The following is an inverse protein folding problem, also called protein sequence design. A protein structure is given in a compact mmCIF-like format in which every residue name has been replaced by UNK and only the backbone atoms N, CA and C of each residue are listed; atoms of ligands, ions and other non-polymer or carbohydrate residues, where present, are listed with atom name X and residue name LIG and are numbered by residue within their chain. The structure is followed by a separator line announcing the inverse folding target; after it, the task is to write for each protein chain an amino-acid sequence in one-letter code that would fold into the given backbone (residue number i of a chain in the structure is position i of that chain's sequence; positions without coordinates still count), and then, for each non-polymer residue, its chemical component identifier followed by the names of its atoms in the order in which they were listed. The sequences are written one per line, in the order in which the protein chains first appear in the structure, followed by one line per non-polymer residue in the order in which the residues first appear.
data_IF_500815318312
#
_entry.id   IF_500815318312
#
_cell.length_a   1.000
_cell.length_b   1.000
_cell.length_c   1.000
_cell.angle_alpha   90.00
_cell.angle_beta   90.00
_cell.angle_gamma   90.00
#
_symmetry.space_group_name_H-M   'P 1'
#
loop_
_entity.id
_entity.type
_entity.pdbx_description
1 polymer ?
#
# COMPACT_ATOMS: atom_id res chain seq x y z
N UNK A 1 -42.73 -24.35 -14.45
CA UNK A 1 -42.01 -23.47 -13.71
C UNK A 1 -42.02 -22.13 -14.31
N UNK A 2 -42.35 -21.17 -13.25
CA UNK A 2 -42.56 -19.35 -13.34
C UNK A 2 -41.65 -18.68 -14.67
N UNK A 3 -42.45 -18.64 -15.77
CA UNK A 3 -41.41 -17.92 -16.53
C UNK A 3 -40.93 -16.81 -15.93
N UNK A 4 -39.44 -16.37 -16.38
CA UNK A 4 -38.40 -15.56 -16.31
C UNK A 4 -38.79 -14.40 -16.54
N UNK A 5 -39.68 -13.15 -15.33
CA UNK A 5 -39.81 -12.40 -15.46
C UNK A 5 -38.80 -10.97 -16.28
N UNK A 6 -39.12 -10.79 -17.61
CA UNK A 6 -38.23 -9.70 -18.30
C UNK A 6 -38.33 -7.98 -17.69
N UNK A 7 -37.26 -7.90 -17.17
CA UNK A 7 -36.94 -6.63 -16.44
C UNK A 7 -37.09 -5.69 -17.52
N UNK A 8 -38.25 -4.50 -17.17
CA UNK A 8 -38.38 -3.32 -17.93
C UNK A 8 -37.15 -2.53 -18.43
N UNK A 9 -36.91 -1.88 -19.23
CA UNK A 9 -35.35 -1.45 -19.49
C UNK A 9 -35.11 0.00 -18.43
N UNK A 10 -35.86 -0.24 -17.88
CA UNK A 10 -35.90 1.52 -16.64
C UNK A 10 -35.11 0.49 -15.36
N UNK A 11 -35.54 -0.85 -15.25
CA UNK A 11 -35.18 -1.62 -14.15
C UNK A 11 -34.08 -2.52 -14.63
N UNK A 12 -33.58 -2.42 -15.81
CA UNK A 12 -32.16 -3.16 -16.34
C UNK A 12 -31.00 -2.04 -15.87
N UNK A 13 -31.50 -1.17 -16.07
CA UNK A 13 -30.26 -0.18 -15.81
C UNK A 13 -30.26 0.35 -14.84
N UNK A 14 -31.49 0.43 -13.43
CA UNK A 14 -31.38 0.36 -11.73
C UNK A 14 -30.37 -1.03 -11.51
N UNK A 15 -30.86 -1.96 -11.84
CA UNK A 15 -30.13 -3.13 -11.80
C UNK A 15 -29.04 -3.28 -11.91
N UNK A 16 -28.30 -2.88 -13.39
CA UNK A 16 -26.62 -2.66 -13.46
C UNK A 16 -26.00 -1.71 -12.45
N UNK A 17 -26.50 -0.43 -12.11
CA UNK A 17 -26.01 0.62 -11.27
C UNK A 17 -26.23 -0.27 -9.94
N UNK A 18 -26.95 -0.94 -9.23
CA UNK A 18 -27.12 -1.59 -7.66
C UNK A 18 -25.96 -2.50 -8.17
N UNK A 19 -25.93 -3.29 -9.25
CA UNK A 19 -24.43 -4.18 -8.92
C UNK A 19 -23.37 -3.76 -8.84
N UNK A 20 -22.97 -2.01 -9.59
CA UNK A 20 -21.73 -1.70 -10.16
C UNK A 20 -21.36 -1.04 -8.53
N UNK A 21 -22.77 -0.22 -7.53
CA UNK A 21 -22.32 0.56 -6.69
C UNK A 21 -22.20 -1.07 -5.52
N UNK A 22 -22.73 -1.75 -5.41
CA UNK A 22 -22.70 -3.11 -4.19
C UNK A 22 -21.22 -3.48 -4.62
N UNK A 23 -20.51 -3.41 -6.31
CA UNK A 23 -19.01 -4.08 -6.61
C UNK A 23 -18.26 -3.01 -5.55
N UNK A 24 -18.36 -1.69 -5.92
CA UNK A 24 -17.32 -0.60 -5.43
C UNK A 24 -17.33 -0.85 -4.04
N UNK A 25 -18.55 -0.13 -3.46
CA UNK A 25 -19.14 -0.27 -2.06
C UNK A 25 -18.37 -1.27 -1.00
N UNK A 26 -18.41 -2.41 -1.72
CA UNK A 26 -17.62 -3.77 -0.43
C UNK A 26 -16.48 -4.12 -1.15
N UNK A 27 -15.47 -3.13 -2.03
CA UNK A 27 -14.12 -3.47 -2.17
C UNK A 27 -14.02 -4.43 -3.56
N UNK A 28 -15.05 -5.23 -4.11
CA UNK A 28 -14.92 -6.43 -4.73
C UNK A 28 -14.05 -5.83 -5.90
N UNK A 29 -13.48 -7.34 -6.80
CA UNK A 29 -12.97 -7.19 -7.90
C UNK A 29 -13.95 -7.63 -8.72
N UNK A 30 -14.20 -6.72 -10.34
CA UNK A 30 -15.17 -6.93 -11.04
C UNK A 30 -14.74 -8.20 -11.78
N UNK A 31 -14.46 -9.28 -11.30
CA UNK A 31 -14.42 -10.35 -11.53
C UNK A 31 -15.24 -11.43 -11.10
N UNK A 32 -15.58 -10.86 -10.35
CA UNK A 32 -16.88 -11.80 -8.64
C UNK A 32 -18.08 -11.74 -10.12
N UNK A 33 -18.51 -10.94 -11.07
CA UNK A 33 -19.83 -11.05 -11.44
C UNK A 33 -19.37 -11.97 -12.82
N UNK A 34 -18.19 -13.23 -12.93
CA UNK A 34 -18.18 -14.04 -13.88
C UNK A 34 -17.66 -15.21 -12.88
N UNK A 35 -17.44 -15.23 -11.87
CA UNK A 35 -17.46 -16.12 -10.69
C UNK A 35 -18.85 -17.36 -11.10
N UNK A 36 -18.85 -18.69 -10.92
CA UNK A 36 -19.96 -19.36 -11.41
C UNK A 36 -20.79 -19.37 -9.94
N UNK A 37 -20.18 -19.32 -8.92
CA UNK A 37 -20.93 -19.64 -7.62
C UNK A 37 -22.05 -17.81 -7.27
N UNK A 38 -21.41 -17.08 -7.68
CA UNK A 38 -22.46 -15.95 -7.78
C UNK A 38 -22.79 -15.58 -8.60
N UNK A 39 -22.88 -16.51 -9.92
CA UNK A 39 -23.88 -16.29 -10.93
C UNK A 39 -24.78 -17.51 -10.48
N UNK A 40 -24.78 -18.38 -9.81
CA UNK A 40 -25.95 -19.47 -8.85
C UNK A 40 -26.98 -18.75 -7.76
N UNK A 41 -26.06 -18.00 -7.03
CA UNK A 41 -26.71 -17.10 -6.37
C UNK A 41 -27.45 -16.10 -6.56
N UNK A 42 -26.99 -15.71 -7.83
CA UNK A 42 -28.02 -14.49 -8.69
C UNK A 42 -29.32 -15.26 -8.73
N UNK A 43 -28.90 -16.01 -9.85
CA UNK A 43 -29.96 -16.58 -10.30
C UNK A 43 -31.28 -17.65 -9.68
N UNK A 44 -30.54 -18.22 -8.68
CA UNK A 44 -31.43 -18.43 -7.31
C UNK A 44 -32.10 -17.63 -6.59
N UNK A 45 -32.03 -16.42 -6.33
CA UNK A 45 -32.57 -15.15 -5.85
C UNK A 45 -33.71 -14.61 -6.80
N UNK A 46 -33.16 -14.74 -7.89
CA UNK A 46 -34.09 -14.37 -9.05
C UNK A 46 -33.65 -15.05 -10.40
N UNK A 47 -34.05 -15.82 -11.43
CA UNK A 47 -33.46 -16.35 -12.56
C UNK A 47 -33.63 -15.15 -14.19
N UNK A 48 -34.56 -14.21 -13.80
CA UNK A 48 -34.42 -13.43 -14.82
C UNK A 48 -33.59 -12.09 -14.59
N UNK A 49 -32.93 -11.78 -13.67
CA UNK A 49 -31.67 -11.30 -12.95
C UNK A 49 -30.17 -11.54 -13.91
N UNK A 50 -29.84 -11.21 -14.77
CA UNK A 50 -28.43 -11.11 -15.89
C UNK A 50 -27.53 -10.52 -15.09
N UNK A 51 -26.22 -10.77 -14.76
CA UNK A 51 -25.25 -10.15 -14.34
C UNK A 51 -24.24 -9.47 -15.35
N UNK A 52 -24.82 -8.59 -15.46
CA UNK A 52 -23.58 -7.93 -16.79
C UNK A 52 -21.96 -8.14 -16.72
N UNK A 53 -21.51 -8.39 -18.07
CA UNK A 53 -20.20 -8.74 -18.27
C UNK A 53 -18.99 -7.86 -17.20
N UNK A 54 -18.09 -8.34 -17.13
CA UNK A 54 -16.73 -7.79 -16.46
C UNK A 54 -16.36 -6.30 -17.26
N UNK A 55 -16.18 -6.30 -18.46
CA UNK A 55 -16.32 -5.54 -19.80
C UNK A 55 -17.27 -4.25 -19.96
N UNK A 56 -18.62 -4.90 -19.99
CA UNK A 56 -19.75 -3.81 -19.98
C UNK A 56 -19.36 -3.08 -18.53
N UNK A 57 -19.71 -4.12 -17.14
CA UNK A 57 -19.14 -3.31 -16.05
C UNK A 57 -18.35 -2.20 -15.87
N UNK A 58 -16.86 -2.65 -16.31
CA UNK A 58 -15.91 -1.47 -15.90
C UNK A 58 -15.63 -0.79 -17.31
N UNK A 59 -16.63 -1.09 -18.06
CA UNK A 59 -16.67 -0.12 -18.99
C UNK A 59 -17.96 0.79 -19.33
N UNK A 60 -19.04 0.84 -20.34
CA UNK A 60 -20.03 1.72 -20.18
C UNK A 60 -20.71 1.85 -18.89
N UNK A 61 -21.04 1.22 -17.97
CA UNK A 61 -21.95 1.36 -16.67
C UNK A 61 -21.15 1.74 -16.28
N UNK A 62 -19.86 1.59 -16.03
CA UNK A 62 -18.88 2.71 -14.90
C UNK A 62 -18.47 4.01 -15.12
N UNK A 63 -18.34 4.52 -16.73
CA UNK A 63 -18.00 5.71 -17.68
C UNK A 63 -19.66 5.90 -17.33
N UNK A 64 -20.79 5.90 -17.29
CA UNK A 64 -22.52 6.17 -17.39
C UNK A 64 -22.52 6.44 -15.83
N UNK A 65 -22.14 5.60 -14.77
CA UNK A 65 -21.90 6.41 -14.21
C UNK A 65 -21.13 7.20 -12.89
N UNK A 66 -20.15 7.20 -13.66
CA UNK A 66 -18.70 8.25 -13.24
C UNK A 66 -19.33 9.57 -13.76
N UNK A 67 -19.77 9.55 -14.30
CA UNK A 67 -20.33 11.26 -14.77
C UNK A 67 -21.19 12.14 -13.69
N UNK A 68 -22.31 10.99 -13.77
CA UNK A 68 -23.01 11.31 -12.17
C UNK A 68 -22.48 11.51 -11.72
N UNK A 69 -21.62 10.65 -10.62
CA UNK A 69 -21.06 10.99 -9.41
C UNK A 69 -19.87 12.35 -9.14
N UNK A 70 -19.42 12.54 -10.99
CA UNK A 70 -18.76 13.51 -10.59
C UNK A 70 -19.38 14.48 -11.22
N UNK A 71 -20.46 14.84 -11.66
CA UNK A 71 -21.31 15.79 -10.92
C UNK A 71 -22.05 16.31 -10.03
N UNK A 72 -22.56 15.35 -9.56
CA UNK A 72 -22.77 15.28 -7.88
C UNK A 72 -21.41 15.80 -6.79
N UNK A 73 -20.51 15.44 -7.09
CA UNK A 73 -19.00 16.32 -6.25
C UNK A 73 -18.48 17.04 -6.87
N UNK A 74 -18.89 17.29 -8.00
CA UNK A 74 -18.67 19.26 -8.24
C UNK A 74 -19.52 20.13 -7.76
N UNK A 75 -21.08 19.62 -7.48
CA UNK A 75 -22.34 20.33 -6.79
C UNK A 75 -21.63 20.47 -5.61
N UNK A 76 -21.24 19.11 -4.46
CA UNK A 76 -20.90 18.85 -3.15
C UNK A 76 -19.48 20.10 -3.04
N UNK A 77 -19.10 19.90 -3.84
CA UNK A 77 -17.26 20.35 -3.46
C UNK A 77 -17.84 22.20 -3.62
N UNK A 78 -18.73 22.53 -4.67
CA UNK A 78 -18.78 24.43 -4.92
C UNK A 78 -19.77 25.09 -3.98
N UNK A 79 -20.68 23.95 -3.16
CA UNK A 79 -21.32 24.05 -1.98
C UNK A 79 -20.89 24.40 -0.67
N UNK A 80 -19.33 23.31 -0.13
CA UNK A 80 -18.98 23.39 0.71
C UNK A 80 -18.18 24.85 1.07
N UNK A 81 -18.48 25.40 2.20
CA UNK A 81 -18.06 26.88 2.76
C UNK A 81 -16.75 26.52 3.08
N UNK A 82 -16.48 25.59 3.73
CA UNK A 82 -14.94 25.37 4.33
C UNK A 82 -13.58 24.92 3.30
N UNK A 83 -13.93 24.80 2.07
CA UNK A 83 -13.24 24.82 1.14
C UNK A 83 -12.80 22.64 1.06
N UNK A 84 -12.47 22.03 -0.20
CA UNK A 84 -12.12 21.05 -0.39
C UNK A 84 -10.43 20.87 -0.17
N UNK A 85 -9.84 20.00 0.38
CA UNK A 85 -8.27 19.78 1.25
C UNK A 85 -8.07 18.42 -0.26
N UNK A 86 -7.28 18.82 -0.84
CA UNK A 86 -6.90 17.92 -1.63
C UNK A 86 -5.48 16.98 -1.54
N UNK A 87 -5.11 15.92 -0.91
CA UNK A 87 -3.67 15.23 -0.53
C UNK A 87 -3.31 14.24 -1.91
N UNK A 88 -2.27 14.54 -2.37
CA UNK A 88 -1.07 14.00 -3.31
C UNK A 88 -0.34 12.85 -2.85
N UNK A 89 -0.42 11.59 -3.28
CA UNK A 89 0.12 10.76 -2.89
C UNK A 89 1.46 10.34 -3.97
N UNK A 90 2.50 10.31 -3.61
CA UNK A 90 3.84 10.07 -4.54
C UNK A 90 4.35 9.24 -4.43
N UNK A 91 3.98 8.00 -5.72
CA UNK A 91 4.80 6.68 -5.87
C UNK A 91 5.10 6.89 -6.98
N UNK A 92 6.81 5.73 -6.58
CA UNK A 92 7.81 5.93 -7.78
C UNK A 92 7.50 3.99 -7.83
N UNK A 93 7.48 3.08 -8.74
CA UNK A 93 7.38 2.03 -9.04
C UNK A 93 8.85 1.59 -9.36
N UNK A 94 9.06 0.12 -9.38
CA UNK A 94 9.97 -0.52 -8.80
C UNK A 94 11.11 -0.08 -10.42
N UNK A 95 10.34 0.04 -11.57
CA UNK A 95 10.41 1.13 -12.96
C UNK A 95 11.41 1.81 -12.94
N UNK A 96 11.10 2.79 -11.79
CA UNK A 96 11.54 4.46 -12.00
C UNK A 96 10.20 5.17 -12.43
N UNK A 97 8.93 4.43 -12.54
CA UNK A 97 7.87 5.52 -13.46
C UNK A 97 7.16 5.87 -12.10
N UNK A 98 6.93 7.30 -12.25
CA UNK A 98 5.95 8.34 -11.61
C UNK A 98 4.38 7.31 -11.97
N UNK A 99 3.69 7.57 -10.53
CA UNK A 99 2.65 7.15 -10.48
C UNK A 99 1.72 8.02 -10.55
N UNK A 100 0.85 8.79 -11.06
CA UNK A 100 -0.23 10.02 -11.51
C UNK A 100 0.23 11.18 -9.74
N UNK A 101 0.37 10.54 -9.13
CA UNK A 101 0.80 12.19 -7.94
C UNK A 101 1.55 13.06 -8.22
N UNK A 102 2.52 12.57 -8.36
CA UNK A 102 3.60 13.93 -8.79
C UNK A 102 3.39 14.35 -10.02
N UNK A 103 3.04 14.12 -11.03
CA UNK A 103 2.79 14.72 -12.26
C UNK A 103 1.58 15.80 -11.94
N UNK A 104 0.54 15.09 -11.27
CA UNK A 104 -0.74 15.95 -10.76
C UNK A 104 -0.62 17.18 -9.83
N UNK A 105 0.11 16.73 -8.55
CA UNK A 105 0.93 18.16 -8.08
C UNK A 105 1.97 19.18 -9.06
N UNK A 106 2.24 18.55 -9.98
CA UNK A 106 3.23 19.58 -10.72
C UNK A 106 1.95 20.38 -11.73
N UNK A 107 1.34 19.58 -12.54
CA UNK A 107 0.00 20.36 -13.03
C UNK A 107 -0.75 21.50 -12.58
N UNK A 108 -1.22 21.19 -11.42
CA UNK A 108 -1.74 21.96 -9.90
C UNK A 108 -1.33 23.27 -9.90
N UNK A 109 0.36 23.12 -9.72
CA UNK A 109 0.96 23.84 -9.31
C UNK A 109 0.78 25.15 -10.92
N UNK A 110 1.20 24.44 -12.03
CA UNK A 110 0.83 25.50 -12.67
C UNK A 110 0.11 26.37 -12.93
N UNK A 111 -1.28 25.24 -13.01
CA UNK A 111 -2.76 25.86 -12.85
C UNK A 111 -3.00 27.07 -11.93
N UNK A 112 -2.53 26.73 -10.67
CA UNK A 112 -2.12 27.60 -9.58
C UNK A 112 -1.50 29.52 -9.78
N UNK A 113 -0.45 28.75 -10.53
CA UNK A 113 -0.13 29.81 -10.81
C UNK A 113 -0.51 31.19 -11.77
N UNK A 114 -1.45 30.22 -12.86
CA UNK A 114 -2.17 31.00 -13.95
C UNK A 114 -3.33 31.77 -13.19
N UNK A 115 -3.97 31.10 -12.65
CA UNK A 115 -5.36 31.39 -12.47
C UNK A 115 -4.82 32.55 -10.93
N UNK A 116 -4.32 32.59 -10.01
CA UNK A 116 -3.93 33.33 -8.71
C UNK A 116 -2.95 34.00 -8.40
N UNK A 117 -1.64 33.59 -9.18
CA UNK A 117 -0.64 34.28 -9.77
C UNK A 117 -0.13 34.14 -8.67
N UNK A 118 0.00 33.17 -7.98
CA UNK A 118 0.55 32.58 -6.17
C UNK A 118 0.29 30.99 -6.26
N UNK A 119 1.36 30.62 -5.45
CA UNK A 119 1.48 28.99 -5.39
C UNK A 119 0.61 28.79 -3.45
N UNK A 120 -0.23 27.92 -3.90
CA UNK A 120 -0.65 27.39 -2.54
C UNK A 120 0.37 26.42 -1.97
N UNK A 121 0.30 26.21 -0.57
CA UNK A 121 1.08 25.28 -0.03
C UNK A 121 0.89 23.70 -0.73
N UNK A 122 1.24 23.03 -1.42
CA UNK A 122 0.80 21.39 -1.58
C UNK A 122 1.78 20.59 -0.32
N UNK A 123 1.54 20.21 0.31
CA UNK A 123 1.78 19.22 1.36
C UNK A 123 2.59 17.95 0.62
N UNK A 124 3.60 18.00 0.12
CA UNK A 124 4.40 16.55 -0.30
C UNK A 124 4.26 15.82 0.79
N UNK A 125 4.14 14.79 0.78
CA UNK A 125 3.74 13.67 2.42
C UNK A 125 5.39 13.31 1.88
N UNK A 126 6.07 13.30 2.80
CA UNK A 126 7.50 12.38 2.76
C UNK A 126 6.82 10.91 2.84
N UNK A 127 7.86 10.16 1.80
CA UNK A 127 7.72 8.62 2.34
C UNK A 127 8.28 8.30 3.53
N UNK A 128 7.16 8.41 4.13
CA UNK A 128 7.79 7.59 5.43
C UNK A 128 7.40 6.12 5.49
N UNK A 129 8.30 5.37 4.92
CA UNK A 129 8.57 3.30 5.02
C UNK A 129 8.61 3.17 6.03
N UNK A 130 7.89 3.55 7.35
CA UNK A 130 8.45 3.05 8.51
C UNK A 130 7.47 1.64 8.61
N UNK A 131 6.28 1.43 7.87
CA UNK A 131 5.75 -0.08 7.53
C UNK A 131 6.56 -1.02 7.30
N UNK A 132 7.40 -0.50 5.94
CA UNK A 132 8.18 -1.15 5.49
C UNK A 132 9.54 -1.91 6.17
N UNK A 133 10.07 -0.28 6.48
CA UNK A 133 11.24 -1.18 7.81
C UNK A 133 10.48 -2.00 8.67
N UNK A 134 9.34 -1.61 9.81
CA UNK A 134 9.22 -2.64 10.75
C UNK A 134 8.77 -3.55 9.86
N UNK A 135 7.92 -4.48 8.58
CA UNK A 135 7.51 -5.55 8.47
C UNK A 135 8.95 -6.58 7.60
N UNK A 136 10.35 -5.66 7.15
CA UNK A 136 11.38 -6.08 7.12
C UNK A 136 11.91 -6.48 8.22
N UNK A 137 12.07 -5.85 9.02
CA UNK A 137 12.48 -5.85 10.76
C UNK A 137 11.35 -7.57 11.00
N UNK A 138 10.49 -7.15 10.98
CA UNK A 138 9.43 -8.48 11.70
C UNK A 138 9.72 -9.85 10.51
N UNK A 139 9.92 -9.62 9.39
CA UNK A 139 9.94 -10.87 8.64
C UNK A 139 11.47 -11.32 9.31
N UNK A 140 12.27 -10.28 8.99
CA UNK A 140 14.14 -11.03 9.25
C UNK A 140 13.98 -11.58 10.46
N UNK A 141 13.66 -11.34 11.67
CA UNK A 141 13.22 -12.06 12.82
C UNK A 141 12.79 -13.07 12.74
N UNK A 142 11.95 -13.34 11.73
CA UNK A 142 10.78 -14.52 11.64
C UNK A 142 11.55 -15.75 10.87
N UNK A 143 12.09 -15.65 9.94
CA UNK A 143 13.02 -16.32 8.94
C UNK A 143 14.62 -16.80 9.99
N UNK A 144 14.99 -15.90 11.22
CA UNK A 144 16.24 -16.20 11.52
C UNK A 144 16.56 -17.63 11.97
N UNK A 145 16.03 -18.37 12.34
CA UNK A 145 16.25 -19.82 12.22
C UNK A 145 16.49 -20.30 10.78
N UNK A 146 15.95 -19.93 10.22
CA UNK A 146 16.10 -20.49 8.66
C UNK A 146 17.38 -20.14 7.85
N UNK A 147 17.21 -18.43 7.90
CA UNK A 147 18.94 -18.21 7.64
C UNK A 147 20.29 -18.57 8.08
N UNK A 148 19.93 -19.04 9.45
CA UNK A 148 21.22 -19.45 10.35
C UNK A 148 21.37 -21.14 9.37
N UNK A 149 20.37 -22.11 9.58
CA UNK A 149 20.52 -23.27 8.62
C UNK A 149 20.69 -23.13 7.05
N UNK A 150 20.25 -21.93 6.61
CA UNK A 150 20.86 -21.72 5.22
C UNK A 150 22.19 -21.94 5.14
N UNK A 151 22.62 -20.81 5.89
CA UNK A 151 24.38 -20.63 6.05
C UNK A 151 24.93 -21.94 6.49
N UNK A 152 24.45 -22.72 7.31
CA UNK A 152 25.13 -24.10 7.54
C UNK A 152 25.20 -25.25 6.18
N UNK A 153 24.30 -23.95 5.03
CA UNK A 153 24.64 -25.27 3.92
C UNK A 153 25.06 -24.76 2.57
N UNK A 154 25.75 -23.37 2.83
CA UNK A 154 25.87 -22.33 1.66
C UNK A 154 27.02 -21.42 2.17
N UNK A 155 27.70 -21.81 3.58
CA UNK A 155 28.89 -21.06 3.86
C UNK A 155 30.18 -20.97 3.17
N UNK A 156 31.01 -20.56 2.50
CA UNK A 156 32.45 -20.87 2.06
C UNK A 156 33.24 -21.27 3.39
N UNK A 157 34.21 -22.50 3.10
CA UNK A 157 35.11 -22.89 3.58
C UNK A 157 35.93 -22.11 4.54
N UNK A 158 35.81 -21.07 4.60
CA UNK A 158 36.77 -20.01 5.09
C UNK A 158 35.79 -19.48 6.07
N UNK A 159 34.55 -19.58 6.67
CA UNK A 159 33.84 -19.10 6.95
C UNK A 159 33.98 -20.10 9.20
N UNK A 160 34.55 -21.12 8.47
CA UNK A 160 34.70 -22.37 9.62
C UNK A 160 36.42 -21.81 10.50
N UNK A 161 37.20 -20.85 9.93
CA UNK A 161 38.40 -20.46 10.14
C UNK A 161 38.30 -19.21 11.27
N UNK A 162 38.94 -19.94 12.59
CA UNK A 162 38.86 -19.07 13.57
C UNK A 162 39.24 -17.52 13.36
N UNK A 163 39.15 -16.36 13.42
CA UNK A 163 39.37 -14.61 12.67
C UNK A 163 40.53 -14.44 13.88
N UNK A 164 41.40 -14.38 13.34
CA UNK A 164 42.57 -13.71 13.22
C UNK A 164 42.37 -12.46 12.49
N UNK A 165 41.97 -10.89 12.70
CA UNK A 165 41.95 -9.80 12.23
C UNK A 165 40.49 -9.44 12.18
N UNK A 166 39.92 -8.57 13.21
CA UNK A 166 38.75 -7.47 13.09
C UNK A 166 39.38 -6.50 11.91
N UNK A 167 39.22 -6.59 10.44
CA UNK A 167 38.84 -5.48 9.96
C UNK A 167 38.11 -5.52 9.10
N UNK A 168 37.15 -4.25 9.31
CA UNK A 168 35.96 -4.30 8.23
C UNK A 168 36.38 -3.70 6.42
N UNK A 169 36.99 -4.67 5.53
CA UNK A 169 36.95 -4.29 4.85
C UNK A 169 35.98 -3.87 3.92
N UNK A 170 35.99 -3.15 3.35
CA UNK A 170 34.89 -2.70 2.14
C UNK A 170 35.47 -3.00 0.89
N UNK A 171 35.66 -4.22 0.53
CA UNK A 171 35.50 -4.58 -1.06
C UNK A 171 34.73 -4.07 -2.52
N UNK A 172 34.76 -2.82 -2.69
CA UNK A 172 34.24 -3.05 -3.88
C UNK A 172 35.41 -3.29 -4.91
N UNK A 173 35.31 -4.37 -4.96
CA UNK A 173 36.07 -5.32 -6.46
C UNK A 173 35.73 -6.29 -6.85
N UNK A 174 34.81 -5.89 -8.05
CA UNK A 174 34.36 -7.14 -9.03
C UNK A 174 36.19 -7.88 -9.04
N UNK A 175 35.67 -9.00 -8.91
CA UNK A 175 36.42 -9.98 -9.35
C UNK A 175 35.82 -11.49 -9.90
N UNK A 176 35.87 -11.28 -11.47
CA UNK A 176 35.36 -12.16 -12.13
C UNK A 176 36.08 -13.71 -11.53
N UNK A 177 35.51 -14.61 -10.58
CA UNK A 177 35.54 -16.54 -10.93
C UNK A 177 34.82 -16.84 -9.53
N UNK A 178 33.57 -16.27 -8.82
CA UNK A 178 32.87 -16.64 -7.99
C UNK A 178 32.38 -18.30 -8.25
N UNK A 179 32.61 -19.17 -7.49
CA UNK A 179 32.18 -20.37 -7.63
C UNK A 179 30.51 -19.91 -7.06
N UNK A 180 29.52 -19.89 -7.81
CA UNK A 180 28.09 -18.82 -8.04
C UNK A 180 27.14 -19.81 -7.39
N UNK A 181 27.58 -20.50 -5.99
CA UNK A 181 26.78 -21.56 -5.33
C UNK A 181 27.06 -20.89 -3.18
N UNK A 182 28.22 -20.33 -3.67
CA UNK A 182 28.75 -19.60 -2.25
C UNK A 182 28.02 -18.69 -1.55
N UNK A 183 27.98 -18.42 -0.32
CA UNK A 183 27.13 -17.36 -0.22
C UNK A 183 28.67 -16.26 0.62
N UNK A 184 28.13 -14.85 0.11
CA UNK A 184 29.18 -13.76 0.58
C UNK A 184 29.55 -13.99 2.16
N UNK A 185 30.54 -13.90 2.28
CA UNK A 185 31.31 -14.20 3.50
C UNK A 185 30.80 -13.16 4.54
N UNK A 186 30.76 -11.47 4.17
CA UNK A 186 30.12 -10.62 4.82
C UNK A 186 28.57 -10.93 5.34
N UNK A 187 27.96 -11.32 4.45
CA UNK A 187 26.73 -11.60 4.95
C UNK A 187 26.34 -12.76 5.81
N UNK A 188 27.72 -13.70 5.67
CA UNK A 188 27.24 -15.04 6.94
C UNK A 188 27.76 -14.75 8.27
N UNK A 189 28.55 -13.58 8.38
CA UNK A 189 28.99 -13.03 9.45
C UNK A 189 27.95 -12.06 10.11
N UNK A 190 27.00 -11.16 9.31
CA UNK A 190 25.92 -10.26 9.73
C UNK A 190 24.86 -11.17 10.50
N UNK A 191 24.87 -12.50 9.62
CA UNK A 191 23.63 -12.97 10.23
C UNK A 191 23.77 -14.47 11.57
N UNK A 192 25.29 -14.27 11.52
CA UNK A 192 25.72 -15.38 12.89
C UNK A 192 25.95 -14.54 14.13
N UNK A 193 25.78 -13.05 13.86
CA UNK A 193 26.19 -12.19 14.60
C UNK A 193 24.92 -11.82 15.76
N UNK A 194 25.27 -12.19 16.48
CA UNK A 194 24.25 -12.08 18.00
C UNK A 194 23.54 -10.75 18.24
N UNK A 195 24.53 -9.96 18.75
CA UNK A 195 24.23 -8.24 19.13
C UNK A 195 23.68 -7.51 17.49
N UNK A 196 23.96 -7.95 16.35
CA UNK A 196 22.82 -7.63 15.41
C UNK A 196 21.63 -8.10 15.00
N UNK A 197 21.40 -8.94 15.63
CA UNK A 197 19.69 -9.48 15.69
C UNK A 197 19.00 -8.94 17.03
N UNK A 198 19.86 -8.55 18.24
CA UNK A 198 19.35 -7.77 19.01
C UNK A 198 18.96 -6.61 18.70
N UNK A 199 19.62 -5.74 18.14
CA UNK A 199 19.53 -4.62 17.55
C UNK A 199 18.42 -4.67 16.50
N UNK A 200 18.25 -5.57 15.56
CA UNK A 200 17.07 -5.49 14.76
C UNK A 200 16.16 -5.69 15.63
N UNK A 201 15.80 -6.27 16.70
CA UNK A 201 14.78 -6.60 17.34
C UNK A 201 14.14 -5.45 18.50
N UNK A 202 15.30 -4.57 18.49
CA UNK A 202 15.12 -2.97 19.05
C UNK A 202 14.40 -2.01 18.11
N UNK A 203 15.04 -2.08 17.16
CA UNK A 203 14.67 -1.35 15.90
C UNK A 203 13.11 -1.43 15.65
N UNK A 204 12.60 -3.20 15.14
CA UNK A 204 11.52 -3.29 15.35
C UNK A 204 10.04 -3.17 16.54
N UNK A 205 11.31 -2.67 18.05
CA UNK A 205 10.55 -2.49 18.86
C UNK A 205 9.50 -0.90 18.79
N UNK A 206 10.80 -0.59 18.49
CA UNK A 206 11.13 1.34 18.22
C UNK A 206 10.15 1.82 17.55
N UNK A 207 10.26 0.97 15.90
CA UNK A 207 9.23 1.22 15.07
C UNK A 207 7.77 1.19 15.63
N UNK A 208 7.62 -0.05 16.06
CA UNK A 208 6.17 -0.11 16.52
C UNK A 208 4.86 0.50 16.61
N UNK A 209 5.51 1.87 17.35
CA UNK A 209 4.75 2.47 18.04
C UNK A 209 4.53 3.54 16.59
N UNK A 210 5.03 4.09 15.43
CA UNK A 210 5.53 4.75 14.32
C UNK A 210 4.41 4.34 13.90
N UNK A 211 4.23 2.48 13.23
CA UNK A 211 3.58 1.94 12.61
C UNK A 211 2.16 2.28 12.85
N UNK A 212 1.76 1.72 14.34
CA UNK A 212 0.29 2.11 14.68
C UNK A 212 -0.28 3.40 14.73
N UNK A 213 0.76 4.50 14.68
CA UNK A 213 0.40 5.53 14.34
C UNK A 213 -0.29 5.95 12.78
N UNK A 214 0.85 5.59 12.12
CA UNK A 214 0.80 5.72 10.72
C UNK A 214 -0.33 4.79 10.19
N UNK A 215 -0.74 3.81 10.58
CA UNK A 215 -2.20 3.04 10.17
C UNK A 215 -3.10 3.76 10.36
N UNK A 216 -3.30 4.43 11.82
CA UNK A 216 -4.20 5.24 12.22
C UNK A 216 -4.85 6.64 11.43
N UNK A 217 -3.72 6.93 10.98
CA UNK A 217 -3.48 8.58 10.47
C UNK A 217 -3.61 8.53 9.20
N UNK A 218 -3.67 7.11 8.64
CA UNK A 218 -3.86 7.09 6.65
C UNK A 218 -5.20 6.33 6.63
N UNK A 219 -6.22 6.05 8.02
CA UNK A 219 -7.50 5.71 7.57
C UNK A 219 -8.46 6.29 6.65
N UNK A 220 -9.20 6.80 6.03
CA UNK A 220 -10.11 7.39 5.28
C UNK A 220 -10.82 8.20 6.10
N UNK A 221 -11.05 8.36 7.38
CA UNK A 221 -11.74 8.74 8.45
C UNK A 221 -10.79 9.38 9.44
N UNK A 222 -9.62 9.62 9.40
CA UNK A 222 -8.15 10.10 10.39
C UNK A 222 -9.21 11.52 10.30
N UNK A 223 -8.85 12.12 11.48
CA UNK A 223 -9.15 13.48 11.82
C UNK A 223 -7.87 14.41 12.27
N UNK A 224 -7.96 15.44 12.22
CA UNK A 224 -6.58 16.41 13.06
C UNK A 224 -6.44 16.15 14.24
N UNK A 225 -7.77 15.88 15.28
CA UNK A 225 -7.35 15.27 16.30
C UNK A 225 -6.59 14.14 16.29
N UNK A 226 -6.60 13.25 15.64
CA UNK A 226 -5.55 12.01 15.90
C UNK A 226 -4.75 11.89 15.39
N UNK A 227 -3.62 13.18 14.68
CA UNK A 227 -2.70 13.62 14.73
C UNK A 227 -1.78 14.45 16.27
N UNK A 228 -2.69 14.88 16.72
CA UNK A 228 -2.50 15.34 18.32
C UNK A 228 -2.45 14.39 18.96
N UNK A 229 -3.38 13.26 18.60
CA UNK A 229 -3.05 11.88 19.69
C UNK A 229 -1.91 11.38 19.78
N UNK A 230 -1.30 11.08 18.46
CA UNK A 230 -0.16 10.90 17.09
C UNK A 230 0.96 10.96 18.42
N UNK A 231 1.05 12.49 18.55
CA UNK A 231 2.17 13.14 19.15
C UNK A 231 1.99 12.79 20.15
N UNK A 232 1.10 13.46 21.32
CA UNK A 232 0.79 12.89 22.73
C UNK A 232 1.46 11.41 22.90
N UNK A 233 0.81 10.47 22.50
CA UNK A 233 1.51 9.05 22.01
C UNK A 233 2.89 8.85 22.22
N UNK A 234 3.51 9.57 21.26
CA UNK A 234 5.04 9.26 21.13
C UNK A 234 5.85 10.21 22.28
N UNK A 235 5.30 11.63 22.56
CA UNK A 235 5.97 12.22 23.49
C UNK A 235 5.87 10.93 24.90
N UNK A 236 4.93 10.69 25.18
CA UNK A 236 4.82 9.55 26.41
C UNK A 236 5.40 8.52 26.31
N UNK A 237 6.15 7.50 25.07
CA UNK A 237 6.33 6.64 24.60
C UNK A 237 8.15 6.98 25.15
N UNK A 238 8.48 8.18 24.29
CA UNK A 238 9.89 9.03 24.64
C UNK A 238 10.31 9.07 25.90
N UNK A 239 9.42 9.48 26.96
CA UNK A 239 9.50 9.83 28.58
C UNK A 239 9.83 8.64 29.04
N UNK A 240 9.09 7.58 29.02
CA UNK A 240 9.61 6.46 29.57
C UNK A 240 11.00 5.62 28.53
N UNK A 241 11.41 6.13 27.96
CA UNK A 241 12.87 6.27 27.29
C UNK A 241 14.21 7.33 27.42
N UNK A 242 13.56 8.41 28.48
CA UNK A 242 15.06 9.51 28.63
C UNK A 242 15.66 8.47 29.56
N UNK A 243 16.94 8.80 29.14
CA UNK A 243 18.01 8.38 30.45
C UNK A 243 17.60 8.72 31.72
#
# INVERSE_FOLDING_TARGET
MPQPISLFKQDNTRWKNLVLNSTINNGWSFRWVKNQSSQKMIHFANPGLKLPSRKVLAGRILIANSENIKNALIDIAQKDVFGVTVCFDEWKNIKKQEIMGKRLASELRNEQKIKYNKYFALLLLCATRWNSHYYCYFSLLQTKLALKVFISKYAPEEFDQEDQDETIYYSDKESETRNDKALPLDICKIIDNEVWWKEIRQLKKLLLPFCGALNKLQVENARLYDVLHSFGYFYKIWQEYSD
#
